data_IF_128212023109
#
_entry.id   IF_128212023109
#
_cell.length_a   1.000
_cell.length_b   1.000
_cell.length_c   1.000
_cell.angle_alpha   90.00
_cell.angle_beta   90.00
_cell.angle_gamma   90.00
#
_symmetry.space_group_name_H-M   'P 1'
#
loop_
_entity.id
_entity.type
_entity.pdbx_description
1 polymer ?
#
# COMPACT_ATOMS: atom_id res chain seq x y z
N UNK A 1 13.20 -9.52 -0.09
CA UNK A 1 13.21 -8.27 1.05
C UNK A 1 13.28 -7.38 1.19
N UNK A 2 12.24 -6.37 1.70
CA UNK A 2 12.37 -4.87 1.55
C UNK A 2 12.73 -4.81 3.07
N UNK A 3 13.56 -3.33 3.17
CA UNK A 3 13.93 -2.60 3.57
C UNK A 3 14.31 -0.75 4.09
N UNK A 4 13.10 -0.52 4.94
CA UNK A 4 13.56 0.91 5.42
C UNK A 4 14.23 1.20 6.31
N UNK A 5 15.52 2.16 6.11
CA UNK A 5 16.39 2.62 7.22
C UNK A 5 16.02 4.05 7.65
N UNK A 6 15.72 4.61 8.27
CA UNK A 6 16.15 5.87 8.78
C UNK A 6 15.12 6.70 8.27
N UNK A 7 14.24 6.60 7.47
CA UNK A 7 13.42 7.49 5.92
C UNK A 7 13.18 8.62 7.09
N UNK A 8 13.11 9.42 6.64
CA UNK A 8 12.99 10.72 6.88
C UNK A 8 12.02 11.68 5.79
N UNK A 9 11.07 12.69 6.06
CA UNK A 9 10.92 13.54 4.72
C UNK A 9 10.06 14.80 5.51
N UNK A 10 10.91 15.56 5.31
CA UNK A 10 10.55 17.14 5.42
C UNK A 10 9.90 17.50 4.27
N UNK A 11 9.05 18.58 4.66
CA UNK A 11 7.97 19.05 3.10
C UNK A 11 8.29 20.95 3.97
N UNK A 12 7.93 21.48 2.58
CA UNK A 12 8.17 22.69 2.87
C UNK A 12 6.72 23.42 2.42
N UNK A 13 5.99 24.49 3.61
CA UNK A 13 4.70 24.91 3.17
C UNK A 13 4.75 26.37 3.44
N UNK A 14 4.45 26.91 2.56
CA UNK A 14 4.40 28.69 2.07
C UNK A 14 3.09 29.02 3.12
N UNK A 15 3.47 29.78 3.88
CA UNK A 15 1.83 30.40 5.02
C UNK A 15 1.82 31.88 4.15
N UNK A 16 2.66 32.72 3.72
CA UNK A 16 2.80 33.49 3.23
C UNK A 16 4.24 34.04 2.27
N UNK A 17 3.99 35.01 1.77
CA UNK A 17 5.20 35.69 0.28
C UNK A 17 6.65 35.95 1.54
N UNK A 18 6.27 35.03 2.59
CA UNK A 18 7.60 36.05 3.56
C UNK A 18 7.56 34.62 4.27
N UNK A 19 6.55 34.03 4.57
CA UNK A 19 6.72 32.92 5.96
C UNK A 19 6.52 31.29 4.73
N UNK A 20 8.05 30.29 5.54
CA UNK A 20 8.03 28.91 5.06
C UNK A 20 7.59 28.34 6.13
N UNK A 21 7.40 27.47 6.80
CA UNK A 21 7.27 26.20 7.95
C UNK A 21 7.58 25.39 6.92
N UNK A 22 8.48 24.73 7.90
CA UNK A 22 9.32 23.20 7.85
C UNK A 22 8.27 22.37 8.84
N UNK A 23 8.11 21.04 8.18
CA UNK A 23 6.92 19.80 9.18
C UNK A 23 7.65 18.72 7.97
N UNK A 24 7.79 17.78 9.32
CA UNK A 24 8.16 16.09 8.95
C UNK A 24 7.09 15.08 8.95
N UNK A 25 6.30 14.99 7.92
CA UNK A 25 5.97 13.76 7.53
C UNK A 25 5.60 12.58 8.11
N UNK A 26 7.64 12.02 7.91
CA UNK A 26 7.96 10.99 8.33
C UNK A 26 9.28 11.65 9.11
N UNK A 27 9.37 10.86 10.14
CA UNK A 27 10.45 11.09 11.19
C UNK A 27 11.62 9.80 11.56
N UNK A 28 12.63 9.72 11.11
CA UNK A 28 13.86 8.24 11.18
C UNK A 28 12.80 7.17 11.13
N UNK A 29 12.29 6.57 10.34
CA UNK A 29 11.19 5.49 10.32
C UNK A 29 12.01 4.08 9.45
N UNK A 30 11.94 2.70 10.34
CA UNK A 30 12.59 2.00 10.24
C UNK A 30 12.42 0.53 10.37
N UNK A 31 11.92 -0.22 9.29
CA UNK A 31 11.33 -1.71 9.35
C UNK A 31 12.14 -2.03 7.91
N UNK A 32 11.49 -3.54 8.41
CA UNK A 32 11.80 -4.37 7.24
C UNK A 32 10.57 -5.81 7.06
N UNK A 33 9.89 -5.61 5.39
CA UNK A 33 9.58 -6.75 5.16
C UNK A 33 9.79 -8.36 4.66
N UNK A 34 9.99 -9.07 5.02
CA UNK A 34 10.20 -10.50 4.43
C UNK A 34 9.30 -10.87 3.39
N UNK A 35 10.14 -11.90 2.86
CA UNK A 35 8.91 -12.54 1.81
C UNK A 35 8.26 -13.20 2.19
N UNK A 36 6.80 -13.10 1.48
CA UNK A 36 5.54 -13.42 1.81
C UNK A 36 4.97 -13.15 2.90
N UNK A 37 5.78 -11.81 3.61
CA UNK A 37 4.95 -11.39 4.45
C UNK A 37 4.02 -10.14 4.13
N UNK A 38 3.05 -10.16 4.93
CA UNK A 38 2.09 -9.06 5.33
C UNK A 38 2.52 -7.94 6.18
N UNK A 39 2.67 -6.59 6.06
CA UNK A 39 3.33 -5.67 6.70
C UNK A 39 2.02 -4.16 6.79
N UNK A 40 1.15 -4.76 8.02
CA UNK A 40 0.19 -3.43 8.04
C UNK A 40 1.14 -1.81 8.27
N UNK A 41 0.80 -0.96 7.50
CA UNK A 41 0.54 0.51 7.78
C UNK A 41 -0.20 0.89 8.67
N UNK A 42 -0.50 1.10 10.08
CA UNK A 42 -1.43 1.42 10.57
C UNK A 42 -1.05 3.03 10.99
N UNK A 43 -1.97 3.63 11.55
CA UNK A 43 -2.50 4.77 11.56
C UNK A 43 -3.28 5.60 11.34
N UNK A 44 -3.59 6.83 12.07
CA UNK A 44 -5.08 7.81 11.60
C UNK A 44 -4.39 8.27 10.36
N UNK A 45 -5.20 9.50 9.79
CA UNK A 45 -5.27 10.32 8.97
C UNK A 45 -4.26 11.37 9.08
N UNK A 46 -3.26 11.24 7.58
CA UNK A 46 -2.34 12.26 8.14
C UNK A 46 -1.02 11.88 9.31
N UNK A 47 -1.24 10.90 9.63
CA UNK A 47 0.11 10.29 10.23
C UNK A 47 1.49 10.18 9.57
N UNK A 48 1.33 9.91 8.17
CA UNK A 48 2.60 9.86 7.11
C UNK A 48 2.51 8.98 6.26
N UNK A 49 1.87 7.75 6.13
CA UNK A 49 1.31 6.32 6.04
C UNK A 49 1.80 6.60 4.04
N UNK A 50 0.75 7.40 3.56
CA UNK A 50 0.66 7.65 2.21
C UNK A 50 2.01 7.98 1.83
N UNK A 51 2.74 8.77 2.61
CA UNK A 51 4.14 9.33 2.34
C UNK A 51 5.37 8.54 2.43
N UNK A 52 5.49 7.74 3.13
CA UNK A 52 6.26 6.65 3.38
C UNK A 52 5.80 5.50 2.23
N UNK A 53 4.76 4.97 2.17
CA UNK A 53 4.84 3.89 0.55
C UNK A 53 5.10 4.60 -0.20
N UNK A 54 4.89 6.15 -0.40
CA UNK A 54 5.41 6.90 -1.88
C UNK A 54 6.94 6.93 -1.96
N UNK A 55 7.64 6.92 -0.59
CA UNK A 55 9.25 6.56 -0.91
C UNK A 55 9.53 4.95 -1.11
N UNK A 56 9.00 4.55 -0.28
CA UNK A 56 9.17 2.86 -0.81
C UNK A 56 8.73 2.62 -2.19
N UNK A 57 7.73 3.04 -2.78
CA UNK A 57 7.40 2.68 -4.06
C UNK A 57 8.52 3.23 -4.81
N UNK A 58 9.56 4.19 -4.54
CA UNK A 58 10.56 5.13 -5.48
C UNK A 58 9.76 6.19 -6.30
N UNK A 59 8.43 6.82 -5.79
CA UNK A 59 7.76 7.83 -6.77
C UNK A 59 8.10 9.40 -5.55
N UNK A 60 8.63 8.75 -4.46
CA UNK A 60 9.50 10.03 -3.93
C UNK A 60 10.72 9.98 -2.73
N UNK A 61 11.20 11.30 -3.21
CA UNK A 61 12.69 10.77 -2.74
C UNK A 61 13.16 11.13 -0.83
N UNK A 62 13.17 9.91 -0.32
CA UNK A 62 13.44 11.06 1.25
C UNK A 62 13.72 12.16 1.59
N UNK A 63 14.43 12.96 2.21
CA UNK A 63 15.04 13.60 2.88
C UNK A 63 16.44 13.31 3.45
N UNK A 64 15.88 12.16 3.67
CA UNK A 64 17.08 11.23 4.60
C UNK A 64 17.03 9.59 4.83
N UNK A 65 17.70 8.97 5.25
CA UNK A 65 17.86 7.72 4.73
C UNK A 65 17.80 6.60 3.78
N UNK A 66 17.24 5.78 3.59
CA UNK A 66 17.53 5.16 2.05
C UNK A 66 16.33 3.89 2.55
N UNK A 67 15.86 3.24 1.17
CA UNK A 67 14.87 2.26 0.90
C UNK A 67 15.70 1.01 -0.05
N UNK A 68 15.83 -0.18 0.55
CA UNK A 68 16.38 -1.33 0.14
C UNK A 68 15.40 -2.32 -0.57
N UNK A 69 15.45 -3.15 -2.02
CA UNK A 69 14.52 -3.92 -2.16
C UNK A 69 15.34 -4.59 -2.93
N UNK A 70 15.37 -6.17 -2.44
CA UNK A 70 16.71 -6.66 -2.58
C UNK A 70 17.96 -6.41 -2.42
N UNK A 71 18.15 -5.75 -1.53
CA UNK A 71 19.60 -4.88 -1.14
C UNK A 71 20.01 -3.97 -2.40
N UNK A 72 18.73 -3.67 -3.46
CA UNK A 72 19.84 -2.71 -4.37
C UNK A 72 18.67 -0.91 -4.10
N UNK A 73 19.28 -0.09 -3.70
CA UNK A 73 18.51 1.07 -3.57
C UNK A 73 18.05 1.79 -4.63
N UNK A 74 16.91 2.08 -4.52
CA UNK A 74 16.15 3.22 -5.28
C UNK A 74 16.96 3.85 -6.51
N UNK A 75 18.07 4.83 -5.58
CA UNK A 75 19.20 5.77 -5.96
C UNK A 75 19.83 5.26 -7.74
N UNK A 76 20.27 3.94 -7.35
CA UNK A 76 21.13 2.92 -8.19
C UNK A 76 20.06 2.48 -8.96
N UNK A 77 19.02 2.04 -8.69
CA UNK A 77 18.00 0.95 -9.30
C UNK A 77 16.84 1.25 -9.80
N UNK A 78 16.37 2.17 -10.05
CA UNK A 78 15.19 2.97 -9.48
C UNK A 78 13.91 1.74 -10.67
N UNK A 79 14.49 1.82 -11.97
CA UNK A 79 13.82 1.58 -13.05
C UNK A 79 13.44 -0.56 -12.65
N UNK A 80 14.75 -1.18 -12.72
CA UNK A 80 14.39 -2.48 -12.20
C UNK A 80 13.99 -2.65 -10.67
N UNK A 81 13.43 -1.74 -9.93
CA UNK A 81 13.20 -1.87 -8.52
C UNK A 81 11.73 -1.62 -8.65
N UNK A 82 11.27 -0.46 -9.72
CA UNK A 82 9.80 -0.45 -10.13
C UNK A 82 9.08 -1.59 -10.85
N UNK A 83 9.74 -2.34 -11.35
CA UNK A 83 9.30 -3.32 -12.77
C UNK A 83 8.93 -4.82 -11.75
N UNK A 84 9.19 -5.05 -10.33
CA UNK A 84 9.27 -5.50 -8.88
C UNK A 84 7.94 -5.33 -7.95
N UNK A 85 7.68 -3.92 -8.13
CA UNK A 85 6.48 -3.14 -7.32
C UNK A 85 5.07 -2.65 -7.98
N UNK A 86 4.10 -3.66 -7.73
CA UNK A 86 3.22 -3.10 -7.94
C UNK A 86 2.78 -1.79 -6.37
N UNK A 87 2.55 -0.74 -7.00
CA UNK A 87 2.03 0.32 -6.27
C UNK A 87 0.51 1.07 -6.56
N UNK A 88 -0.29 0.65 -5.38
CA UNK A 88 -1.82 1.19 -5.59
C UNK A 88 -2.00 2.65 -4.59
N UNK A 89 -1.90 3.74 -5.09
CA UNK A 89 -2.93 4.55 -4.20
C UNK A 89 -4.01 5.43 -4.48
N UNK A 90 -4.99 5.67 -3.20
CA UNK A 90 -6.22 6.25 -3.12
C UNK A 90 -6.57 6.86 -4.40
N UNK A 91 -5.98 8.02 -4.78
CA UNK A 91 -5.99 8.84 -5.41
C UNK A 91 -5.67 8.33 -7.32
N UNK A 92 -5.89 7.37 -7.42
CA UNK A 92 -5.22 6.88 -8.98
C UNK A 92 -6.42 7.15 -9.21
N UNK A 93 -6.15 8.01 -10.65
CA UNK A 93 -6.66 8.33 -11.85
C UNK A 93 -6.62 7.08 -12.63
N UNK A 94 -7.87 6.45 -13.35
CA UNK A 94 -7.67 5.84 -14.56
C UNK A 94 -7.95 6.23 -15.94
N UNK A 95 -7.94 5.72 -17.30
CA UNK A 95 -8.49 6.62 -18.36
C UNK A 95 -9.77 6.09 -18.57
N UNK A 96 -10.66 7.20 -18.30
CA UNK A 96 -12.07 6.53 -18.41
C UNK A 96 -12.85 6.61 -19.65
N UNK A 97 -12.82 6.60 -20.57
CA UNK A 97 -12.75 6.52 -21.67
C UNK A 97 -12.42 4.62 -22.29
N UNK A 98 -12.03 4.18 -21.63
CA UNK A 98 -11.21 2.36 -21.75
C UNK A 98 -11.95 1.44 -21.07
N UNK A 99 -12.36 0.15 -21.24
CA UNK A 99 -12.85 -0.75 -20.27
C UNK A 99 -11.63 -1.16 -19.40
N UNK A 100 -12.09 -1.45 -18.09
CA UNK A 100 -10.79 -2.71 -17.52
C UNK A 100 -9.99 -3.86 -18.57
N UNK A 101 -10.15 -4.37 -19.18
CA UNK A 101 -9.62 -5.42 -20.38
C UNK A 101 -9.10 -4.52 -20.54
N UNK A 102 -9.40 -3.45 -21.52
CA UNK A 102 -8.42 -2.75 -22.56
C UNK A 102 -7.22 -2.04 -21.65
N UNK A 103 -7.80 -1.63 -20.14
CA UNK A 103 -6.35 -1.01 -19.42
C UNK A 103 -5.60 -1.91 -18.77
N UNK A 104 -6.31 -3.29 -18.70
CA UNK A 104 -5.15 -4.39 -18.35
C UNK A 104 -4.47 -4.96 -19.73
N UNK A 105 -4.89 -4.73 -20.72
CA UNK A 105 -3.98 -5.14 -22.12
C UNK A 105 -3.28 -3.90 -22.00
N UNK A 106 -3.42 -3.00 -22.30
CA UNK A 106 -2.39 -1.64 -22.41
C UNK A 106 -1.25 -1.51 -21.51
N UNK A 107 -1.72 -1.50 -19.51
CA UNK A 107 -0.45 -2.17 -18.74
C UNK A 107 0.45 -3.39 -19.02
N UNK A 108 -0.42 -4.62 -19.55
CA UNK A 108 0.55 -5.68 -19.80
C UNK A 108 1.16 -6.10 -21.23
N UNK A 109 0.94 -5.04 -22.12
CA UNK A 109 1.91 -5.11 -23.26
C UNK A 109 3.10 -3.90 -22.97
N UNK A 110 2.89 -2.92 -22.01
CA UNK A 110 4.07 -1.92 -21.53
C UNK A 110 5.10 -2.72 -20.81
N UNK A 111 4.84 -3.35 -20.07
CA UNK A 111 5.60 -4.84 -19.36
C UNK A 111 6.20 -5.67 -20.58
N UNK A 112 6.02 -5.57 -21.90
CA UNK A 112 6.63 -6.56 -22.64
C UNK A 112 5.75 -7.90 -22.05
N UNK A 113 5.06 -8.34 -21.92
CA UNK A 113 4.32 -9.63 -21.69
C UNK A 113 3.53 -9.94 -23.63
N UNK A 114 4.40 -11.71 -23.65
CA UNK A 114 3.59 -12.03 -24.70
C UNK A 114 1.94 -11.83 -24.91
N UNK A 115 1.45 -12.17 -26.00
CA UNK A 115 -0.03 -11.68 -26.44
C UNK A 115 -0.18 -12.97 -25.77
N UNK A 116 -0.30 -14.21 -25.88
CA UNK A 116 -0.74 -15.25 -25.53
C UNK A 116 -1.06 -15.20 -23.77
N UNK A 117 0.37 -14.84 -23.00
CA UNK A 117 0.52 -14.61 -21.57
C UNK A 117 -0.34 -14.04 -21.17
N UNK A 118 -0.30 -12.46 -21.67
CA UNK A 118 -1.39 -11.27 -21.37
C UNK A 118 -2.69 -11.93 -21.31
N UNK A 119 -3.48 -12.23 -22.36
CA UNK A 119 -4.81 -13.18 -22.76
C UNK A 119 -4.96 -13.84 -21.69
N UNK A 120 -4.17 -14.71 -20.98
CA UNK A 120 -4.54 -15.65 -19.98
C UNK A 120 -4.20 -15.04 -18.92
N UNK A 121 -3.44 -13.83 -18.43
CA UNK A 121 -3.03 -13.40 -17.72
C UNK A 121 -4.45 -12.89 -17.02
N UNK A 122 -5.33 -11.98 -17.84
CA UNK A 122 -6.18 -10.88 -18.03
C UNK A 122 -7.47 -11.66 -17.76
N UNK A 123 -7.80 -12.85 -18.26
CA UNK A 123 -8.72 -13.83 -17.68
C UNK A 123 -8.60 -14.44 -16.23
N UNK A 124 -7.32 -14.56 -16.06
CA UNK A 124 -7.26 -15.39 -14.25
C UNK A 124 -7.39 -14.04 -13.41
N UNK A 125 -6.73 -12.90 -13.89
CA UNK A 125 -7.09 -11.52 -13.07
C UNK A 125 -8.53 -10.93 -12.79
N UNK A 126 -9.69 -11.04 -14.13
CA UNK A 126 -10.86 -10.77 -14.67
C UNK A 126 -12.02 -11.99 -12.86
N UNK A 127 -11.27 -13.08 -13.38
CA UNK A 127 -12.03 -14.01 -12.49
C UNK A 127 -11.80 -13.91 -10.63
N UNK A 128 -10.16 -13.25 -10.46
CA UNK A 128 -9.84 -12.94 -9.04
C UNK A 128 -10.32 -11.32 -8.51
N UNK A 129 -10.80 -10.74 -9.26
CA UNK A 129 -11.56 -9.70 -8.83
C UNK A 129 -13.11 -9.42 -9.30
N UNK A 130 -13.95 -10.81 -9.43
CA UNK A 130 -14.74 -10.71 -9.73
C UNK A 130 -15.46 -9.77 -10.83
N UNK A 131 -15.11 -9.55 -12.02
CA UNK A 131 -14.85 -8.25 -13.01
C UNK A 131 -15.69 -8.56 -14.35
N UNK A 132 -16.04 -10.08 -14.41
CA UNK A 132 -16.89 -10.63 -15.44
C UNK A 132 -17.85 -9.83 -15.74
N UNK A 133 -18.88 -8.88 -14.98
CA UNK A 133 -19.99 -8.08 -14.98
C UNK A 133 -19.83 -7.07 -15.60
N UNK A 134 -18.68 -6.58 -15.90
CA UNK A 134 -18.32 -4.75 -15.63
C UNK A 134 -16.45 -4.56 -16.91
N UNK A 135 -16.14 -6.02 -16.86
CA UNK A 135 -14.52 -5.57 -17.83
C UNK A 135 -14.33 -5.53 -19.04
N UNK A 136 -15.48 -4.86 -19.71
CA UNK A 136 -15.86 -4.46 -21.16
C UNK A 136 -16.73 -3.28 -21.01
N UNK A 137 -16.81 -2.80 -19.79
CA UNK A 137 -17.97 -1.08 -19.30
C UNK A 137 -16.86 -0.03 -19.62
N UNK A 138 -17.51 0.57 -19.61
CA UNK A 138 -16.39 1.95 -19.64
C UNK A 138 -15.94 2.67 -18.25
N UNK A 139 -14.63 3.00 -17.66
CA UNK A 139 -14.20 2.99 -16.81
C UNK A 139 -15.02 3.85 -15.35
N UNK A 140 -15.80 5.04 -16.54
CA UNK A 140 -16.29 6.16 -15.87
C UNK A 140 -17.76 5.73 -15.40
N UNK A 141 -17.99 4.57 -15.96
CA UNK A 141 -19.24 3.97 -14.95
C UNK A 141 -19.57 3.08 -14.53
N UNK A 142 -18.15 2.82 -13.91
CA UNK A 142 -17.82 2.31 -12.79
C UNK A 142 -18.42 2.22 -11.30
N UNK A 143 -18.82 1.71 -10.68
CA UNK A 143 -19.01 1.81 -9.33
C UNK A 143 -17.76 1.80 -8.37
N UNK A 144 -18.11 2.64 -7.20
CA UNK A 144 -16.84 2.70 -6.28
C UNK A 144 -15.97 1.55 -6.09
N UNK A 145 -16.40 0.45 -5.95
CA UNK A 145 -15.88 -0.62 -6.06
C UNK A 145 -15.42 -1.76 -7.20
N UNK A 146 -16.33 -1.55 -7.61
CA UNK A 146 -15.43 -2.07 -9.49
C UNK A 146 -14.34 -1.21 -9.90
N UNK A 147 -14.36 0.12 -9.85
CA UNK A 147 -13.19 1.06 -9.91
C UNK A 147 -12.07 0.69 -9.13
N UNK A 148 -12.14 0.54 -7.73
CA UNK A 148 -11.18 -0.18 -7.28
C UNK A 148 -10.95 -1.24 -7.37
N UNK A 149 -11.02 -2.27 -7.97
CA UNK A 149 -11.39 -3.63 -8.40
C UNK A 149 -10.39 -3.17 -9.46
N UNK A 150 -10.66 -2.43 -10.53
CA UNK A 150 -9.95 -2.32 -11.72
C UNK A 150 -8.61 -2.00 -11.36
N UNK A 151 -8.39 -0.85 -10.55
CA UNK A 151 -7.07 -0.06 -10.03
C UNK A 151 -5.88 -0.91 -9.31
N UNK A 152 -6.71 -1.56 -8.53
CA UNK A 152 -5.33 -2.89 -8.43
C UNK A 152 -4.98 -4.12 -9.60
N UNK A 153 -6.03 -4.33 -10.30
CA UNK A 153 -6.15 -5.55 -11.13
C UNK A 153 -4.97 -4.92 -12.00
N UNK A 154 -4.91 -3.04 -12.31
CA UNK A 154 -3.70 -2.95 -12.95
C UNK A 154 -2.66 -2.76 -13.00
N UNK A 155 -2.23 -2.76 -11.38
CA UNK A 155 -0.69 -3.10 -10.90
C UNK A 155 -0.32 -4.09 -10.61
N UNK A 156 -0.90 -5.45 -10.73
CA UNK A 156 -0.39 -6.92 -10.52
C UNK A 156 -0.90 -7.47 -11.87
N UNK A 157 -0.88 -6.66 -13.15
CA UNK A 157 -1.38 -7.75 -14.52
C UNK A 157 0.34 -7.85 -14.60
N UNK A 158 1.35 -7.24 -14.35
CA UNK A 158 3.05 -7.55 -14.62
C UNK A 158 3.20 -8.35 -13.53
N UNK A 159 2.66 -9.20 -12.51
CA UNK A 159 3.06 -10.09 -11.62
C UNK A 159 4.54 -9.57 -10.73
N UNK A 160 3.94 -8.50 -10.09
CA UNK A 160 5.53 -8.08 -9.45
C UNK A 160 5.28 -9.10 -8.07
N UNK A 161 6.75 -8.88 -7.43
CA UNK A 161 6.83 -9.45 -6.28
C UNK A 161 6.47 -8.69 -4.64
N UNK A 162 6.87 -7.13 -5.19
CA UNK A 162 6.04 -6.48 -3.51
C UNK A 162 4.40 -5.93 -4.14
N UNK A 163 3.78 -5.94 -3.20
CA UNK A 163 2.68 -5.13 -3.41
C UNK A 163 2.84 -3.83 -2.26
N UNK A 164 2.45 -2.81 -2.83
CA UNK A 164 2.34 -1.68 -1.49
C UNK A 164 0.87 -0.91 -2.28
N UNK A 165 -0.18 -1.32 -1.11
CA UNK A 165 -1.43 -1.35 -1.65
C UNK A 165 -1.93 -0.29 -0.44
N UNK A 166 -2.26 1.50 -0.39
CA UNK A 166 -2.56 2.22 0.08
C UNK A 166 -4.07 2.74 0.35
N UNK A 167 -4.49 1.89 1.46
CA UNK A 167 -5.64 2.03 2.16
C UNK A 167 -7.36 1.37 0.82
N UNK A 168 -6.39 0.04 0.48
CA UNK A 168 -7.12 0.06 -0.86
C UNK A 168 -8.48 -0.69 -0.72
N UNK A 169 -9.05 -0.69 0.60
CA UNK A 169 -10.48 -0.85 0.95
C UNK A 169 -11.50 0.23 1.40
N UNK A 170 -10.65 1.50 1.22
CA UNK A 170 -11.15 2.36 1.70
C UNK A 170 -12.60 2.94 1.29
N UNK A 171 -13.51 3.23 1.67
CA UNK A 171 -14.60 3.89 1.37
C UNK A 171 -15.72 2.92 0.80
N UNK A 172 -15.43 1.17 0.86
CA UNK A 172 -15.88 0.68 -0.15
C UNK A 172 -16.73 -0.50 0.80
N UNK A 173 -17.69 -0.86 0.33
CA UNK A 173 -18.49 -1.67 0.67
C UNK A 173 -17.79 -3.39 1.02
N UNK A 174 -18.79 -4.06 1.88
CA UNK A 174 -18.05 -5.20 2.63
C UNK A 174 -17.92 -5.73 1.67
N UNK A 175 -18.60 -6.33 0.56
CA UNK A 175 -18.42 -7.30 -0.81
C UNK A 175 -17.17 -6.94 -1.35
N UNK A 176 -17.30 -5.57 -2.01
CA UNK A 176 -16.15 -5.07 -2.70
C UNK A 176 -14.77 -5.27 -1.56
N UNK A 177 -14.75 -5.14 -0.63
CA UNK A 177 -13.36 -4.83 0.19
C UNK A 177 -13.17 -6.12 0.93
N UNK A 178 -13.86 -7.57 0.72
CA UNK A 178 -14.19 -9.29 0.76
C UNK A 178 -13.31 -9.43 -0.39
N UNK A 179 -12.85 -9.40 -1.39
CA UNK A 179 -12.75 -9.52 -2.82
C UNK A 179 -11.30 -9.22 -2.58
N UNK A 180 -10.96 -7.46 -2.37
CA UNK A 180 -9.52 -7.14 -2.39
C UNK A 180 -9.18 -7.98 -0.66
N UNK A 181 -9.38 -8.29 0.35
CA UNK A 181 -9.18 -9.11 1.51
C UNK A 181 -8.58 -10.59 0.71
N UNK A 182 -9.67 -11.17 0.06
CA UNK A 182 -9.06 -12.52 -0.31
C UNK A 182 -8.05 -12.60 -1.34
N UNK A 183 -8.19 -11.71 -2.04
CA UNK A 183 -6.58 -11.02 -3.24
C UNK A 183 -5.40 -10.95 -2.38
N UNK A 184 -5.44 -10.40 -1.40
CA UNK A 184 -4.21 -10.31 -0.48
C UNK A 184 -3.99 -11.40 0.40
N UNK A 185 -4.73 -12.20 0.84
CA UNK A 185 -4.79 -13.31 1.49
C UNK A 185 -3.64 -14.56 0.31
N UNK A 186 -4.27 -13.92 -1.27
CA UNK A 186 -3.76 -15.40 -2.04
C UNK A 186 -2.69 -15.39 -2.88
N UNK A 187 -2.15 -13.66 -2.56
CA UNK A 187 -0.84 -13.37 -2.95
C UNK A 187 -0.12 -13.48 -2.10
N UNK A 188 -0.43 -13.51 -0.69
CA UNK A 188 0.82 -13.75 0.50
C UNK A 188 0.85 -14.99 0.48
N UNK A 189 -0.10 -16.32 -0.08
CA UNK A 189 -0.04 -17.41 -0.05
C UNK A 189 0.90 -18.02 -1.47
N UNK A 190 1.28 -17.02 -2.07
CA UNK A 190 1.96 -16.94 -3.41
C UNK A 190 3.41 -16.39 -3.03
N UNK A 191 3.59 -15.89 -2.19
CA UNK A 191 4.53 -15.44 -1.75
C UNK A 191 4.84 -13.92 -1.97
N UNK A 192 4.17 -13.31 -1.84
CA UNK A 192 4.11 -11.55 -2.86
C UNK A 192 4.58 -10.84 -1.27
N UNK A 193 5.20 -10.29 -1.36
CA UNK A 193 5.55 -9.12 0.04
C UNK A 193 4.39 -7.94 -0.15
N UNK A 194 3.84 -7.89 0.69
CA UNK A 194 3.21 -6.39 0.69
C UNK A 194 3.06 -6.05 2.03
N UNK A 195 3.01 -4.11 1.61
CA UNK A 195 2.79 -3.36 2.08
C UNK A 195 1.41 -3.02 2.37
N UNK A 196 0.73 -3.22 3.42
CA UNK A 196 -0.72 -2.81 3.57
C UNK A 196 -1.22 -1.59 4.84
N UNK A 197 -1.49 -0.33 3.98
CA UNK A 197 -1.80 0.87 5.04
C UNK A 197 -3.08 0.87 5.07
N UNK A 198 -3.92 1.27 6.42
CA UNK A 198 -5.07 1.08 6.34
C UNK A 198 -5.30 1.76 8.01
N UNK A 199 -6.36 2.11 7.91
CA UNK A 199 -7.06 2.77 9.59
C UNK A 199 -7.53 2.23 9.89
N UNK A 200 -8.41 1.06 9.22
CA UNK A 200 -9.16 0.03 9.86
C UNK A 200 -8.16 -1.34 10.80
N UNK A 201 -8.08 -1.47 11.92
CA UNK A 201 -7.60 -1.81 13.16
C UNK A 201 -7.60 -3.14 13.00
N UNK A 202 -9.07 -3.89 12.72
CA UNK A 202 -9.72 -4.96 12.90
C UNK A 202 -9.64 -5.22 11.36
N UNK A 203 -9.02 -5.31 10.27
CA UNK A 203 -8.82 -5.51 9.04
C UNK A 203 -7.31 -5.43 8.81
N UNK A 204 -6.54 -5.14 9.81
CA UNK A 204 -5.33 -5.11 9.67
C UNK A 204 -5.09 -6.49 10.86
N UNK A 205 -5.62 -6.36 11.80
CA UNK A 205 -5.44 -7.83 12.89
C UNK A 205 -5.93 -9.24 11.75
N UNK A 206 -6.66 -8.97 11.57
CA UNK A 206 -6.91 -10.83 10.26
C UNK A 206 -6.30 -10.36 9.08
N UNK A 207 -5.47 -10.11 8.40
CA UNK A 207 -4.44 -9.97 7.49
C UNK A 207 -3.26 -10.21 7.61
N UNK A 208 -2.48 -9.16 8.48
CA UNK A 208 -1.34 -8.54 8.60
C UNK A 208 -0.23 -9.38 9.45
N UNK A 209 0.57 -10.08 9.05
CA UNK A 209 2.18 -10.90 9.98
C UNK A 209 2.21 -9.66 11.24
N UNK A 210 3.11 -8.47 10.37
CA UNK A 210 3.17 -7.55 11.36
C UNK A 210 2.51 -6.41 10.89
N UNK A 211 2.71 -5.30 12.08
CA UNK A 211 2.16 -4.05 12.46
C UNK A 211 3.17 -3.13 11.89
N UNK A 212 3.23 -2.24 11.82
CA UNK A 212 4.19 -0.71 12.09
C UNK A 212 3.09 0.25 12.10
N UNK A 213 2.55 0.80 13.16
CA UNK A 213 1.97 1.73 13.93
C UNK A 213 2.32 3.31 13.58
N UNK A 214 1.75 4.16 12.95
CA UNK A 214 2.46 5.42 12.77
C UNK A 214 1.76 6.37 13.41
N UNK A 215 2.34 7.38 13.92
CA UNK A 215 1.64 8.49 14.53
C UNK A 215 1.94 9.70 14.19
N UNK A 216 1.65 10.73 14.27
CA UNK A 216 2.71 12.02 13.98
C UNK A 216 4.29 12.18 13.10
N UNK A 217 4.18 11.10 11.89
CA UNK A 217 5.29 10.48 11.08
C UNK A 217 6.44 9.77 11.88
N UNK A 218 5.76 9.53 13.21
CA UNK A 218 6.50 8.26 14.44
C UNK A 218 6.11 7.07 14.20
N UNK A 219 7.14 6.30 14.22
CA UNK A 219 6.96 4.57 14.47
C UNK A 219 6.44 4.60 16.05
N UNK A 220 5.35 4.41 16.73
CA UNK A 220 5.00 4.09 17.84
C UNK A 220 4.93 2.98 18.27
N UNK A 221 5.11 1.71 17.46
CA UNK A 221 5.21 0.38 18.26
C UNK A 221 5.44 -0.85 16.62
N UNK A 222 6.26 -1.72 16.09
CA UNK A 222 6.04 -2.69 15.34
C UNK A 222 6.09 -4.10 16.15
N UNK A 223 5.46 -4.87 15.90
CA UNK A 223 5.35 -6.27 16.46
C UNK A 223 3.93 -7.18 15.37
N UNK A 224 4.06 -8.23 15.69
CA UNK A 224 2.59 -9.14 15.38
C UNK A 224 1.43 -8.25 15.99
N UNK A 225 0.20 -8.48 15.68
CA UNK A 225 -0.75 -8.06 16.57
C UNK A 225 -1.19 -8.99 17.92
N UNK A 226 -0.32 -9.70 17.70
CA UNK A 226 -0.49 -11.06 19.33
C UNK A 226 0.39 -9.72 20.51
N UNK A 227 1.52 -9.47 20.00
CA UNK A 227 2.92 -8.97 20.75
C UNK A 227 2.61 -7.53 20.73
N UNK A 228 1.58 -6.76 20.02
CA UNK A 228 0.95 -5.56 20.44
C UNK A 228 0.13 -5.57 21.52
N UNK A 229 -1.10 -6.33 21.62
CA UNK A 229 -1.73 -6.91 22.44
C UNK A 229 -1.55 -7.06 23.80
N UNK A 230 -0.65 -7.67 23.67
CA UNK A 230 0.49 -8.12 24.99
C UNK A 230 1.06 -6.96 25.56
N UNK A 231 1.69 -6.33 25.18
CA UNK A 231 2.44 -5.33 25.58
C UNK A 231 1.95 -4.18 25.70
N UNK A 232 0.56 -3.84 25.40
CA UNK A 232 -0.13 -2.76 25.73
C UNK A 232 -1.47 -3.36 26.96
N UNK A 233 -1.60 -4.48 26.99
CA UNK A 233 -2.60 -5.20 27.58
C UNK A 233 -3.74 -4.77 27.87
N UNK A 234 -4.08 -5.19 25.91
CA UNK A 234 -5.25 -4.62 25.42
C UNK A 234 -5.72 -6.23 24.62
N UNK A 235 -7.14 -6.17 24.49
CA UNK A 235 -7.67 -7.20 23.58
C UNK A 235 -7.47 -6.89 21.79
N UNK A 236 -7.40 -5.99 21.20
CA UNK A 236 -7.58 -5.38 20.22
C UNK A 236 -6.33 -4.61 19.87
N UNK A 237 -6.38 -3.98 18.11
CA UNK A 237 -5.33 -2.85 18.41
C UNK A 237 -5.72 -1.37 17.97
N UNK A 238 -7.32 -1.66 18.22
CA UNK A 238 -7.83 0.04 18.14
C UNK A 238 -7.09 0.43 19.42
N UNK A 239 -8.26 -0.85 20.39
CA UNK A 239 -7.44 -0.10 22.20
C UNK A 239 -5.89 0.37 22.47
N UNK A 240 -5.07 -0.55 21.72
CA UNK A 240 -3.22 -0.78 21.77
C UNK A 240 -3.30 1.21 21.11
N UNK A 241 -4.16 1.04 20.34
CA UNK A 241 -3.53 2.65 19.46
C UNK A 241 -3.82 3.51 20.31
N UNK A 242 -4.97 3.19 21.09
CA UNK A 242 -5.04 4.64 22.13
C UNK A 242 -4.51 4.57 22.97
N UNK A 243 -4.13 2.99 23.75
CA UNK A 243 -3.11 3.30 24.68
C UNK A 243 -2.03 3.81 24.84
N UNK A 244 -1.14 3.85 23.65
CA UNK A 244 0.03 4.20 23.06
C UNK A 244 0.42 5.61 22.80
N UNK A 245 -0.60 6.46 22.35
CA UNK A 245 -1.00 7.60 22.41
C UNK A 245 -1.39 8.49 23.58
N UNK A 246 -2.81 7.95 24.39
CA UNK A 246 -2.82 8.30 25.19
C UNK A 246 -1.52 8.83 26.26
N UNK A 247 -0.58 7.86 26.26
CA UNK A 247 0.54 7.93 27.24
C UNK A 247 1.23 9.54 26.96
N UNK A 248 0.86 9.85 25.91
CA UNK A 248 2.21 10.59 25.11
C UNK A 248 1.38 12.46 25.90
N UNK A 249 -0.20 12.62 26.20
CA UNK A 249 -0.62 13.52 26.89
C UNK A 249 -0.37 13.86 28.21
N UNK A 250 0.28 12.99 28.70
CA UNK A 250 0.48 13.65 30.45
C UNK A 250 1.78 13.36 30.80
N UNK A 251 2.67 14.18 29.96
CA UNK A 251 4.04 14.77 29.87
C UNK A 251 4.35 16.51 29.49
#
# INVERSE_FOLDING_TARGET
MLEVKNITKEFEKKISQKETIKFLADDEISFEAKEGEVVGILGPNGAGKTTLLRMIAGIMNPTSGEVLVDGKNHKDNSIEIKKDIAFLTGNTKLYKDISPYELLKMCGEYYGISKEELESRIDEIIKKFDMDSFNHQRIDTLSTGQYQRTSISRCVVHDPKYYILDEPTSGLDVISSKVIIDFVKEAKANKKTILYSTHYMEEAENICDKIVMINKGKVIIIGTPEEIRKKTKTTNLRDSFFALIGGENNE
#
